data_IF_475003653586
#
_entry.id   IF_475003653586
#
_cell.length_a   1.000
_cell.length_b   1.000
_cell.length_c   1.000
_cell.angle_alpha   90.00
_cell.angle_beta   90.00
_cell.angle_gamma   90.00
#
_symmetry.space_group_name_H-M   'P 1'
#
loop_
_entity.id
_entity.type
_entity.pdbx_description
1 polymer ?
#
# COMPACT_ATOMS: atom_id res chain seq x y z
N UNK A 1 -11.86 -4.00 17.83
CA UNK A 1 -11.00 -3.29 17.30
C UNK A 1 -10.03 -4.78 17.24
N UNK A 2 -9.49 -4.84 16.29
CA UNK A 2 -8.27 -6.72 15.89
C UNK A 2 -7.50 -5.56 15.13
N UNK A 3 -6.38 -6.24 15.55
CA UNK A 3 -4.89 -5.98 15.36
C UNK A 3 -4.18 -7.26 14.38
N UNK A 4 -4.00 -7.49 13.41
CA UNK A 4 -3.61 -7.92 12.59
C UNK A 4 -2.08 -7.86 12.29
N UNK A 5 -1.13 -9.41 12.17
CA UNK A 5 0.10 -9.16 12.04
C UNK A 5 0.57 -9.78 10.48
N UNK A 6 1.64 -9.32 10.26
CA UNK A 6 2.30 -9.05 8.80
C UNK A 6 1.57 -10.55 8.18
N UNK A 7 2.24 -11.67 8.86
CA UNK A 7 2.18 -13.13 8.14
C UNK A 7 0.41 -13.56 8.14
N UNK A 8 -0.30 -13.12 9.40
CA UNK A 8 -2.15 -13.03 9.30
C UNK A 8 -2.26 -12.19 7.79
N UNK A 9 -1.58 -11.02 8.12
CA UNK A 9 -2.48 -10.27 6.10
C UNK A 9 -1.60 -11.15 4.96
N UNK A 10 -0.50 -11.55 5.11
CA UNK A 10 -0.02 -12.40 3.94
C UNK A 10 -0.71 -13.49 3.78
N UNK A 11 -1.27 -14.20 4.59
CA UNK A 11 -1.99 -15.05 4.58
C UNK A 11 -3.49 -14.82 3.74
N UNK A 12 -4.20 -13.72 4.76
CA UNK A 12 -5.64 -13.42 4.07
C UNK A 12 -5.51 -12.97 2.31
N UNK A 13 -4.27 -12.50 1.94
CA UNK A 13 -3.88 -11.14 1.28
C UNK A 13 -3.95 -12.51 -0.20
N UNK A 14 -3.35 -13.83 0.11
CA UNK A 14 -3.06 -15.09 -0.79
C UNK A 14 -4.27 -15.16 -1.27
N UNK A 15 -5.67 -15.07 -0.32
CA UNK A 15 -6.62 -15.68 -0.75
C UNK A 15 -7.76 -14.59 -1.73
N UNK A 16 -7.03 -13.58 -2.01
CA UNK A 16 -8.01 -12.43 -2.33
C UNK A 16 -7.34 -12.54 -3.62
N UNK A 17 -8.68 -11.92 -4.82
CA UNK A 17 -7.92 -11.50 -6.20
C UNK A 17 -8.02 -9.92 -5.83
N UNK A 18 -6.99 -9.70 -5.85
CA UNK A 18 -6.27 -7.83 -6.06
C UNK A 18 -6.52 -7.53 -7.22
N UNK A 19 -6.27 -7.94 -7.86
CA UNK A 19 -6.06 -6.92 -9.26
C UNK A 19 -7.63 -6.33 -9.76
N UNK A 20 -8.96 -6.80 -9.38
CA UNK A 20 -10.26 -5.95 -9.73
C UNK A 20 -10.40 -5.14 -8.49
N UNK A 21 -9.77 -5.54 -7.50
CA UNK A 21 -10.04 -4.68 -6.35
C UNK A 21 -9.43 -3.56 -6.23
N UNK A 22 -7.75 -3.26 -6.62
CA UNK A 22 -7.35 -2.23 -6.75
C UNK A 22 -7.78 -1.53 -8.24
N UNK A 23 -8.15 -2.04 -9.35
CA UNK A 23 -8.63 -2.01 -10.75
C UNK A 23 -9.70 -0.21 -9.71
N UNK A 24 -10.60 -1.28 -9.22
CA UNK A 24 -12.36 -0.40 -8.57
C UNK A 24 -12.08 1.09 -7.40
N UNK A 25 -10.25 0.74 -7.10
CA UNK A 25 -10.23 2.21 -6.15
C UNK A 25 -9.60 3.33 -7.68
N UNK A 26 -8.80 2.64 -8.51
CA UNK A 26 -8.21 3.50 -9.72
C UNK A 26 -9.57 4.21 -10.27
N UNK A 27 -10.50 3.46 -10.24
CA UNK A 27 -11.95 3.86 -10.85
C UNK A 27 -12.58 4.63 -10.15
N UNK A 28 -12.78 4.68 -8.90
CA UNK A 28 -13.47 5.32 -7.65
C UNK A 28 -12.56 6.36 -8.11
N UNK A 29 -10.88 6.04 -8.21
CA UNK A 29 -10.63 7.78 -7.87
C UNK A 29 -10.55 8.93 -9.07
N UNK A 30 -10.31 8.25 -10.42
CA UNK A 30 -10.96 8.93 -11.13
C UNK A 30 -12.10 9.67 -12.09
N UNK A 31 -13.03 8.99 -11.12
CA UNK A 31 -14.81 9.50 -11.01
C UNK A 31 -14.62 10.39 -10.11
N UNK A 32 -14.04 10.87 -9.21
CA UNK A 32 -14.06 11.79 -8.36
C UNK A 32 -14.59 11.31 -6.66
N UNK A 33 -14.39 9.93 -6.63
CA UNK A 33 -15.84 9.21 -5.67
C UNK A 33 -14.73 9.15 -4.52
N UNK A 34 -13.14 9.54 -4.81
CA UNK A 34 -12.28 8.92 -3.68
C UNK A 34 -11.68 10.55 -3.09
N UNK A 35 -12.00 10.54 -1.48
CA UNK A 35 -11.39 11.76 -0.80
C UNK A 35 -9.96 11.34 -0.31
N UNK A 36 -8.77 12.20 -0.88
CA UNK A 36 -7.46 12.12 -0.87
C UNK A 36 -6.77 13.34 -0.38
N UNK A 37 -6.33 13.84 1.17
CA UNK A 37 -5.73 15.09 1.13
C UNK A 37 -4.14 14.68 0.65
N UNK A 38 -3.92 15.77 0.93
CA UNK A 38 -2.49 15.85 0.82
C UNK A 38 -1.25 14.97 1.48
N UNK A 39 -0.37 14.44 0.75
CA UNK A 39 0.32 13.48 2.11
C UNK A 39 1.11 14.47 2.92
N UNK A 40 1.11 13.96 4.07
CA UNK A 40 1.87 14.00 5.38
C UNK A 40 3.18 13.71 4.92
N UNK A 41 4.00 14.54 5.25
CA UNK A 41 5.55 13.96 5.04
C UNK A 41 6.88 14.38 6.12
N UNK A 42 7.60 13.45 6.35
CA UNK A 42 8.43 13.84 6.95
C UNK A 42 9.75 13.72 7.05
N UNK A 43 11.04 14.38 6.32
CA UNK A 43 12.08 14.28 5.87
C UNK A 43 12.94 14.01 7.22
N UNK A 44 14.04 13.47 6.71
CA UNK A 44 15.33 13.19 8.03
C UNK A 44 16.48 12.87 7.17
N UNK A 45 17.68 13.37 7.50
CA UNK A 45 18.99 14.08 7.29
C UNK A 45 19.73 12.87 7.62
N UNK A 46 19.63 12.89 9.05
CA UNK A 46 20.46 11.75 9.69
C UNK A 46 19.92 11.42 10.72
N UNK A 47 19.43 9.76 10.49
CA UNK A 47 20.28 9.02 9.67
C UNK A 47 19.07 9.24 8.74
N UNK A 48 19.52 8.84 6.92
CA UNK A 48 18.67 9.82 6.06
C UNK A 48 17.61 8.65 5.76
N UNK A 49 16.12 9.45 5.65
CA UNK A 49 15.03 8.58 5.29
C UNK A 49 13.87 8.91 5.56
N UNK A 50 12.75 8.37 5.21
CA UNK A 50 11.27 9.31 5.24
C UNK A 50 10.31 8.69 5.99
N UNK A 51 9.23 9.62 5.87
CA UNK A 51 7.69 9.27 6.22
C UNK A 51 6.74 9.58 5.61
N UNK A 52 5.62 8.85 5.13
CA UNK A 52 4.55 9.26 4.57
C UNK A 52 3.84 8.59 5.01
N UNK A 53 2.37 9.74 5.45
CA UNK A 53 1.74 9.37 5.74
C UNK A 53 0.61 10.02 5.23
N UNK A 54 -0.41 9.01 4.71
CA UNK A 54 -1.67 8.74 3.44
C UNK A 54 -2.65 8.17 3.87
N UNK A 55 -3.85 9.12 3.95
CA UNK A 55 -5.49 8.79 4.24
C UNK A 55 -6.39 9.43 3.67
N UNK A 56 -7.11 8.25 3.95
CA UNK A 56 -8.58 9.08 2.72
C UNK A 56 -9.89 7.89 2.52
N UNK A 57 -10.46 7.97 2.19
CA UNK A 57 -12.27 7.28 1.73
C UNK A 57 -12.42 6.93 0.39
N UNK A 58 -13.50 5.96 0.06
CA UNK A 58 -14.10 6.45 -0.97
C UNK A 58 -15.61 6.37 -0.80
N UNK A 59 -16.39 7.20 -1.19
CA UNK A 59 -17.71 7.33 -0.80
C UNK A 59 -18.74 6.02 -0.89
N UNK A 60 -19.23 6.24 0.17
CA UNK A 60 -20.23 5.25 0.33
C UNK A 60 -19.36 3.99 0.39
N UNK A 61 -17.93 3.80 1.05
CA UNK A 61 -17.52 2.33 1.56
C UNK A 61 -17.49 2.46 2.85
N UNK A 62 -17.83 1.39 3.80
CA UNK A 62 -17.50 1.19 5.11
C UNK A 62 -16.72 1.88 5.74
N UNK A 63 -15.44 1.81 5.54
CA UNK A 63 -14.07 2.58 6.02
C UNK A 63 -13.46 3.62 5.31
N UNK A 64 -12.64 4.22 6.17
CA UNK A 64 -11.59 5.08 5.86
C UNK A 64 -10.26 4.40 6.54
N UNK A 65 -8.93 4.86 5.97
CA UNK A 65 -7.59 4.64 6.06
C UNK A 65 -6.77 5.58 6.25
N UNK A 66 -6.02 5.32 7.46
CA UNK A 66 -4.81 5.68 6.92
C UNK A 66 -3.66 4.85 7.40
N UNK A 67 -2.82 5.39 6.08
CA UNK A 67 -1.56 4.62 6.39
C UNK A 67 -0.18 5.62 6.48
N UNK A 68 0.58 4.61 7.54
CA UNK A 68 1.98 5.32 7.63
C UNK A 68 2.71 4.16 7.25
N UNK A 69 3.99 4.66 5.95
CA UNK A 69 4.82 4.16 5.58
C UNK A 69 6.06 5.01 5.52
N UNK A 70 7.29 3.92 6.09
CA UNK A 70 9.04 4.62 6.45
C UNK A 70 9.96 4.19 5.49
N UNK A 71 10.49 5.16 5.20
CA UNK A 71 11.98 4.75 4.51
C UNK A 71 12.95 4.79 4.91
N UNK A 72 14.04 3.98 5.55
CA UNK A 72 15.34 4.38 6.25
C UNK A 72 16.48 3.62 5.53
N UNK A 73 17.12 4.06 4.82
CA UNK A 73 18.44 3.74 4.08
C UNK A 73 19.47 3.23 4.73
N UNK A 74 19.91 3.27 5.75
CA UNK A 74 20.38 3.04 6.73
C UNK A 74 19.90 1.48 7.20
N UNK A 75 19.26 1.04 7.25
CA UNK A 75 18.70 -0.06 8.12
C UNK A 75 19.13 -1.31 7.86
N UNK A 76 19.48 -1.95 6.60
CA UNK A 76 20.14 -2.67 6.40
C UNK A 76 21.48 -2.76 6.69
N UNK A 77 22.27 -1.77 7.47
CA UNK A 77 23.33 -1.84 8.46
C UNK A 77 22.76 -2.45 9.89
N UNK A 78 21.55 -2.45 10.00
CA UNK A 78 21.17 -2.85 11.77
C UNK A 78 20.32 -3.95 11.53
N UNK A 79 20.51 -4.57 10.11
CA UNK A 79 19.93 -5.76 10.07
C UNK A 79 18.71 -5.79 10.21
N UNK A 80 17.83 -4.95 9.95
CA UNK A 80 16.18 -4.98 9.89
C UNK A 80 16.04 -4.06 8.52
N UNK A 81 14.77 -4.50 8.09
CA UNK A 81 14.12 -3.82 6.37
C UNK A 81 13.94 -2.07 6.37
N UNK A 82 14.68 -1.64 5.13
CA UNK A 82 14.35 -0.08 5.36
C UNK A 82 13.36 0.39 5.13
N UNK A 83 12.43 -0.88 4.35
CA UNK A 83 10.61 0.05 4.58
C UNK A 83 10.30 -0.72 5.86
N UNK A 84 9.06 0.39 6.26
CA UNK A 84 8.38 0.01 7.61
C UNK A 84 7.00 0.54 7.09
N UNK A 85 5.78 -0.12 8.50
CA UNK A 85 4.73 0.77 7.74
C UNK A 85 3.53 -0.17 8.56
N UNK A 86 2.35 0.78 8.33
CA UNK A 86 1.30 0.35 9.23
C UNK A 86 0.09 0.71 8.91
N UNK A 87 -0.94 0.07 8.66
CA UNK A 87 -2.60 1.05 8.02
C UNK A 87 -3.20 0.80 9.18
N UNK A 88 -4.53 2.05 10.01
CA UNK A 88 -5.28 1.96 10.37
C UNK A 88 -6.67 1.74 10.06
N UNK A 89 -7.77 1.60 10.01
CA UNK A 89 -8.79 1.17 10.03
C UNK A 89 -10.39 1.59 10.62
N UNK A 90 -10.77 2.42 10.30
CA UNK A 90 -11.55 3.34 10.78
C UNK A 90 -13.40 3.10 10.38
N UNK A 91 -14.01 3.03 10.81
CA UNK A 91 -15.83 3.28 10.35
C UNK A 91 -16.01 4.53 9.97
N UNK A 92 -16.65 4.75 8.98
CA UNK A 92 -16.67 6.17 8.15
C UNK A 92 -17.66 6.76 8.79
N UNK A 93 -18.51 6.04 9.18
CA UNK A 93 -19.93 6.81 10.10
C UNK A 93 -19.85 7.00 11.33
N UNK A 94 -18.54 6.36 12.21
CA UNK A 94 -18.94 6.19 13.29
C UNK A 94 -17.23 7.01 14.47
N UNK A 95 -16.31 7.06 13.36
CA UNK A 95 -15.01 7.08 13.49
C UNK A 95 -13.98 5.96 14.50
N UNK A 96 -14.94 4.99 14.39
CA UNK A 96 -14.23 3.73 15.12
C UNK A 96 -12.95 3.36 14.76
N UNK A 97 -12.30 2.74 15.41
CA UNK A 97 -10.93 1.98 15.19
C UNK A 97 -11.69 0.52 15.08
N UNK A 98 -11.52 0.01 13.82
CA UNK A 98 -11.94 -1.24 14.08
C UNK A 98 -10.77 -2.26 13.74
N UNK A 99 -9.81 -1.86 12.55
CA UNK A 99 -8.61 -2.31 12.97
C UNK A 99 -6.88 -2.17 12.85
N UNK A 100 -5.97 -2.53 13.10
CA UNK A 100 -4.54 -2.10 12.86
C UNK A 100 -3.98 -3.08 12.54
N UNK A 101 -3.53 -2.63 11.14
CA UNK A 101 -2.87 -3.71 10.17
C UNK A 101 -0.77 -3.11 10.29
N UNK A 102 -0.36 -4.70 11.10
CA UNK A 102 0.93 -4.37 11.54
C UNK A 102 1.49 -4.71 10.15
N UNK A 103 1.58 -4.18 9.20
CA UNK A 103 1.92 -5.24 7.47
C UNK A 103 3.36 -4.96 7.15
N UNK A 104 4.14 -4.46 8.09
CA UNK A 104 5.54 -3.97 7.80
C UNK A 104 5.70 -3.59 6.22
N UNK A 105 5.31 -2.79 5.88
CA UNK A 105 4.94 -1.89 4.88
C UNK A 105 4.81 -3.09 2.93
N UNK A 106 4.14 -4.63 3.23
CA UNK A 106 3.99 -5.72 2.40
C UNK A 106 2.64 -4.89 1.55
N UNK A 107 1.48 -4.63 2.11
CA UNK A 107 0.76 -4.28 1.42
C UNK A 107 0.88 -2.53 1.05
N UNK A 108 1.98 -1.82 1.02
CA UNK A 108 2.41 -1.03 -0.07
C UNK A 108 3.28 -1.31 -1.32
N UNK A 109 3.80 -2.99 -0.92
CA UNK A 109 4.37 -3.23 -2.19
C UNK A 109 3.56 -4.00 -2.63
N UNK A 110 2.46 -4.85 -2.50
CA UNK A 110 1.81 -5.74 -3.22
C UNK A 110 0.91 -4.73 -3.92
N UNK A 111 0.31 -3.31 -3.37
CA UNK A 111 -1.13 -2.73 -4.50
C UNK A 111 0.33 -2.01 -5.11
N UNK A 112 1.38 -1.98 -5.38
CA UNK A 112 2.19 -1.33 -6.08
C UNK A 112 2.59 -2.48 -7.50
N UNK A 113 2.67 -3.31 -6.87
CA UNK A 113 3.13 -4.82 -7.62
C UNK A 113 1.72 -5.14 -8.61
N UNK A 114 0.30 -5.07 -8.34
CA UNK A 114 -1.05 -5.33 -9.20
C UNK A 114 -1.31 -3.82 -9.93
N UNK A 115 -0.62 -2.86 -9.49
CA UNK A 115 -0.51 -1.47 -10.77
C UNK A 115 -0.33 -1.40 -11.35
N UNK A 116 1.53 -2.26 -11.39
CA UNK A 116 2.27 -2.57 -12.73
C UNK A 116 1.34 -3.08 -13.41
N UNK A 117 1.01 -4.55 -12.90
CA UNK A 117 0.05 -5.78 -13.64
C UNK A 117 -1.17 -5.10 -14.29
N UNK A 118 -1.96 -4.53 -13.33
CA UNK A 118 -2.99 -3.40 -14.48
C UNK A 118 -2.45 -2.86 -15.74
N UNK A 119 -1.77 -2.15 -15.50
CA UNK A 119 -0.96 -1.15 -16.35
C UNK A 119 -0.62 -2.26 -17.56
N UNK A 120 0.20 -2.93 -16.81
CA UNK A 120 0.28 -4.08 -18.53
C UNK A 120 -0.97 -4.88 -18.85
N UNK A 121 -1.66 -4.98 -18.59
CA UNK A 121 -2.66 -5.75 -18.67
C UNK A 121 -3.60 -4.62 -19.70
N UNK A 122 -3.63 -3.22 -19.64
CA UNK A 122 -4.74 -1.78 -20.31
C UNK A 122 -3.63 -1.13 -20.98
N UNK A 123 -2.43 -1.45 -21.05
CA UNK A 123 -1.47 -0.17 -22.07
C UNK A 123 -0.52 -1.59 -23.03
N UNK A 124 -0.26 -2.81 -22.74
CA UNK A 124 0.43 -3.65 -23.57
C UNK A 124 -0.47 -4.36 -24.57
N UNK A 125 -0.60 -4.76 -26.24
CA UNK A 125 -1.26 -5.49 -26.83
C UNK A 125 -1.75 -6.86 -27.01
N UNK A 126 -0.15 -7.07 -26.31
CA UNK A 126 0.30 -8.93 -26.46
C UNK A 126 1.29 -8.73 -25.95
N UNK A 127 1.49 -9.38 -24.47
CA UNK A 127 2.73 -9.11 -23.98
C UNK A 127 3.46 -10.91 -24.33
N UNK A 128 4.17 -11.09 -24.84
CA UNK A 128 4.63 -12.42 -25.17
C UNK A 128 6.47 -12.31 -24.20
N UNK A 129 7.00 -10.98 -23.68
CA UNK A 129 7.84 -10.84 -22.80
C UNK A 129 7.92 -9.80 -22.00
N UNK A 130 8.77 -10.00 -20.94
CA UNK A 130 8.78 -8.98 -19.84
C UNK A 130 10.10 -8.72 -19.39
N UNK A 131 10.32 -7.51 -19.82
CA UNK A 131 11.96 -6.90 -19.24
C UNK A 131 11.66 -6.22 -17.87
N UNK A 132 12.98 -6.64 -17.06
CA UNK A 132 12.60 -6.33 -15.75
C UNK A 132 14.39 -5.39 -15.52
N UNK A 133 13.62 -3.84 -14.89
CA UNK A 133 15.17 -3.38 -14.96
C UNK A 133 15.34 -3.53 -13.31
N UNK A 134 16.53 -3.77 -12.61
CA UNK A 134 16.72 -4.06 -11.27
C UNK A 134 16.15 -5.58 -10.59
N UNK A 135 16.78 -5.99 -9.38
CA UNK A 135 16.58 -6.60 -8.78
C UNK A 135 16.04 -6.76 -7.15
N UNK A 136 15.13 -5.52 -7.00
CA UNK A 136 14.40 -4.70 -5.89
C UNK A 136 13.19 -5.88 -5.76
N UNK A 137 12.57 -4.82 -4.65
CA UNK A 137 11.66 -5.92 -4.26
C UNK A 137 9.79 -5.91 -5.03
N UNK A 138 10.04 -5.03 -5.46
CA UNK A 138 9.02 -4.83 -6.61
C UNK A 138 9.07 -5.47 -8.33
N UNK A 139 10.62 -5.96 -8.24
CA UNK A 139 10.82 -6.92 -9.12
C UNK A 139 10.61 -8.45 -9.08
N UNK A 140 10.15 -8.74 -7.62
CA UNK A 140 9.94 -9.85 -7.44
C UNK A 140 8.68 -10.23 -7.10
N UNK A 141 7.92 -9.48 -6.81
CA UNK A 141 6.09 -9.65 -6.89
C UNK A 141 5.21 -9.30 -8.11
#
# INVERSE_FOLDING_TARGET
>A
MKILYCDEIKTIVRELDLLPLIKKGFVAYSEGRSVVPPVGELSFNDPPGDVHIKYGYITGDEFYVIKIASGFWNNEQLGIPNGQGMMLLFKQQTGQCEAILLDDAYLTDVRTAVAGAICAELFANEVNCIGVLGTGLQARM
#
